data_IF_813278654476
#
_entry.id   IF_813278654476
#
_cell.length_a   1.000
_cell.length_b   1.000
_cell.length_c   1.000
_cell.angle_alpha   90.00
_cell.angle_beta   90.00
_cell.angle_gamma   90.00
#
_symmetry.space_group_name_H-M   'P 1'
#
loop_
_entity.id
_entity.type
_entity.pdbx_description
1 polymer ?
#
# COMPACT_ATOMS: atom_id res chain seq x y z
N UNK A 1 5.17 -1.71 5.18
CA UNK A 1 4.84 -2.07 6.79
C UNK A 1 3.24 -2.41 6.88
N UNK A 2 2.37 -1.54 7.13
CA UNK A 2 0.85 -1.91 6.93
C UNK A 2 0.47 -3.09 6.06
N UNK A 3 1.00 -3.37 5.16
CA UNK A 3 0.94 -4.82 4.25
C UNK A 3 1.46 -5.50 5.06
N UNK A 4 2.40 -5.42 5.16
CA UNK A 4 3.10 -7.10 5.59
C UNK A 4 2.91 -7.49 7.20
N UNK A 5 2.39 -6.20 7.86
CA UNK A 5 1.71 -6.45 9.17
C UNK A 5 0.43 -7.06 8.86
N UNK A 6 0.09 -6.40 7.75
CA UNK A 6 -1.50 -7.49 7.63
C UNK A 6 -1.44 -8.92 6.69
N UNK A 7 -0.42 -9.27 6.13
CA UNK A 7 -0.06 -10.86 6.16
C UNK A 7 0.77 -11.28 6.97
N UNK A 8 1.56 -10.47 8.04
CA UNK A 8 1.79 -11.58 9.44
C UNK A 8 0.65 -11.53 10.54
N UNK A 9 -0.21 -10.72 10.64
CA UNK A 9 -1.29 -11.32 11.27
C UNK A 9 -2.51 -11.83 10.86
N UNK A 10 -2.02 -13.20 11.11
CA UNK A 10 -2.64 -14.68 10.58
C UNK A 10 -4.35 -14.37 11.24
N UNK A 11 -4.76 -13.23 11.44
CA UNK A 11 -6.34 -12.75 11.13
C UNK A 11 -6.66 -11.74 10.25
N UNK A 12 -6.15 -11.99 9.21
CA UNK A 12 -6.44 -11.50 8.19
C UNK A 12 -7.18 -12.21 7.11
N UNK A 13 -8.17 -12.35 6.60
CA UNK A 13 -8.99 -12.99 5.45
C UNK A 13 -8.38 -12.25 4.45
N UNK A 14 -7.36 -11.37 4.14
CA UNK A 14 -6.91 -10.88 2.68
C UNK A 14 -6.01 -11.70 1.92
N UNK A 15 -5.77 -12.55 0.81
CA UNK A 15 -5.04 -12.57 0.28
C UNK A 15 -4.08 -11.72 0.09
N UNK A 16 -3.16 -11.36 -0.83
CA UNK A 16 -2.06 -10.80 -1.24
C UNK A 16 -2.34 -10.45 -2.62
N UNK A 17 -3.42 -10.59 -3.24
CA UNK A 17 -3.97 -10.23 -4.17
C UNK A 17 -5.38 -9.07 -3.86
N UNK A 18 -6.09 -9.31 -3.16
CA UNK A 18 -6.84 -8.50 -2.31
C UNK A 18 -6.75 -6.80 -1.51
N UNK A 19 -5.55 -6.78 -1.43
CA UNK A 19 -4.82 -5.42 -1.39
C UNK A 19 -3.62 -5.54 -1.83
N UNK A 20 -3.50 -4.08 -2.55
CA UNK A 20 -2.30 -3.99 -3.63
C UNK A 20 -1.99 -2.10 -3.24
N UNK A 21 -0.70 -2.36 -3.14
CA UNK A 21 0.36 -0.90 -3.09
C UNK A 21 0.40 -0.25 -4.62
N UNK A 22 0.16 0.80 -4.59
CA UNK A 22 0.35 1.71 -5.60
C UNK A 22 1.36 2.80 -4.87
N UNK A 23 2.71 3.17 -6.15
CA UNK A 23 3.70 4.04 -5.20
C UNK A 23 3.68 5.21 -6.16
N UNK A 24 3.79 6.27 -5.76
CA UNK A 24 3.35 7.85 -6.61
C UNK A 24 4.66 7.40 -7.35
N UNK A 25 6.23 7.26 -6.69
CA UNK A 25 7.00 6.93 -7.19
C UNK A 25 7.12 6.30 -8.75
N UNK A 26 6.02 5.77 -9.07
CA UNK A 26 5.71 4.97 -10.34
C UNK A 26 5.31 5.64 -11.38
N UNK A 27 4.87 6.97 -10.78
CA UNK A 27 4.13 8.01 -12.12
C UNK A 27 4.99 9.14 -12.32
N UNK A 28 6.55 9.05 -11.77
CA UNK A 28 7.10 10.27 -12.79
C UNK A 28 6.84 10.39 -14.27
N UNK A 29 7.13 11.51 -14.77
CA UNK A 29 6.59 11.51 -16.08
C UNK A 29 8.09 11.47 -17.02
N UNK A 30 7.64 10.99 -17.97
CA UNK A 30 8.97 11.11 -18.76
C UNK A 30 9.79 12.60 -18.76
N UNK A 31 10.67 12.41 -19.29
CA UNK A 31 11.53 13.83 -19.38
C UNK A 31 11.64 14.25 -20.85
N UNK A 32 11.99 15.49 -20.81
CA UNK A 32 12.18 15.58 -22.37
C UNK A 32 13.90 15.37 -22.10
N UNK A 33 14.75 16.06 -23.45
CA UNK A 33 16.36 15.69 -23.49
C UNK A 33 16.62 16.67 -22.60
N UNK A 34 16.24 17.67 -22.67
CA UNK A 34 17.15 19.04 -22.12
C UNK A 34 16.40 18.61 -20.53
N UNK A 35 15.76 17.98 -20.07
CA UNK A 35 15.41 17.97 -18.66
C UNK A 35 16.31 16.73 -18.38
N UNK A 36 16.31 15.55 -18.65
CA UNK A 36 17.17 14.18 -19.05
C UNK A 36 18.64 14.85 -18.53
N UNK A 37 19.23 16.06 -19.40
CA UNK A 37 20.79 16.82 -19.08
C UNK A 37 20.57 17.36 -17.54
N UNK A 38 19.30 17.76 -17.19
CA UNK A 38 19.39 18.63 -16.27
C UNK A 38 19.37 17.62 -14.68
N UNK A 39 18.59 16.47 -15.13
CA UNK A 39 18.77 15.36 -14.25
C UNK A 39 19.77 14.67 -14.13
N UNK A 40 20.74 14.45 -14.80
CA UNK A 40 21.93 13.82 -14.57
C UNK A 40 23.44 14.76 -14.53
N UNK A 41 23.02 15.88 -14.31
CA UNK A 41 23.97 16.94 -13.62
C UNK A 41 23.41 17.45 -12.06
N UNK A 42 21.93 16.45 -11.58
CA UNK A 42 21.72 16.66 -10.43
C UNK A 42 20.83 18.48 -10.13
N UNK A 43 20.70 19.22 -11.35
CA UNK A 43 19.73 19.77 -11.46
C UNK A 43 18.27 20.07 -11.18
N UNK A 44 17.75 18.98 -12.20
CA UNK A 44 16.32 18.36 -11.81
C UNK A 44 16.07 18.37 -10.87
N UNK A 45 14.35 19.28 -10.39
CA UNK A 45 13.64 19.06 -9.32
C UNK A 45 12.51 18.14 -9.30
N UNK A 46 13.02 16.78 -8.94
CA UNK A 46 11.87 15.53 -8.98
C UNK A 46 10.95 15.79 -8.16
N UNK A 47 11.69 16.66 -7.10
CA UNK A 47 10.47 17.47 -5.90
C UNK A 47 9.31 18.60 -6.09
N UNK A 48 9.03 19.09 -7.80
CA UNK A 48 8.41 19.41 -8.13
C UNK A 48 7.29 18.66 -8.32
N UNK A 49 6.03 19.16 -8.76
CA UNK A 49 4.06 18.73 -8.65
C UNK A 49 4.86 18.17 -10.19
N UNK A 50 5.03 19.12 -11.66
CA UNK A 50 5.18 19.22 -12.48
C UNK A 50 6.07 18.03 -13.02
N UNK A 51 7.07 17.16 -11.90
CA UNK A 51 7.56 16.38 -12.47
C UNK A 51 6.82 14.55 -12.31
N UNK A 52 5.55 15.02 -11.84
CA UNK A 52 4.21 13.90 -11.63
C UNK A 52 3.49 14.32 -12.87
N UNK A 53 3.20 12.83 -13.23
CA UNK A 53 2.45 12.62 -14.40
C UNK A 53 0.52 11.98 -13.56
N UNK A 54 0.07 13.10 -13.32
CA UNK A 54 -1.10 13.35 -12.23
C UNK A 54 -2.67 12.60 -13.43
N UNK A 55 -2.29 13.29 -14.45
CA UNK A 55 -3.40 12.72 -15.44
C UNK A 55 -3.01 11.12 -15.72
N UNK A 56 -2.14 10.18 -15.66
CA UNK A 56 -1.89 9.01 -15.72
C UNK A 56 -2.07 8.59 -13.98
N UNK A 57 -2.16 9.24 -13.27
CA UNK A 57 -2.79 8.74 -11.91
C UNK A 57 -4.40 8.78 -11.57
N UNK A 58 -4.16 10.18 -12.23
CA UNK A 58 -6.35 10.29 -12.25
C UNK A 58 -6.96 8.73 -12.98
N UNK A 59 -6.06 8.72 -14.03
CA UNK A 59 -6.53 7.63 -15.22
C UNK A 59 -6.89 6.50 -14.05
N UNK A 60 -5.25 5.82 -13.68
CA UNK A 60 -5.36 4.75 -13.20
C UNK A 60 -6.20 4.30 -11.51
N UNK A 61 -6.52 5.20 -11.27
CA UNK A 61 -7.43 6.07 -10.12
C UNK A 61 -9.20 5.40 -10.52
N UNK A 62 -9.22 6.29 -11.60
CA UNK A 62 -10.54 5.92 -11.79
C UNK A 62 -10.79 4.37 -12.30
N UNK A 63 -9.99 3.93 -13.76
CA UNK A 63 -9.70 2.50 -14.12
C UNK A 63 -10.26 1.20 -12.84
N UNK A 64 -9.20 1.45 -12.07
CA UNK A 64 -9.32 0.52 -10.73
C UNK A 64 -10.80 1.07 -9.76
N UNK A 65 -11.30 2.06 -9.84
CA UNK A 65 -12.44 2.28 -9.22
C UNK A 65 -13.34 1.68 -9.98
N UNK A 66 -13.29 1.88 -11.47
CA UNK A 66 -14.45 1.12 -12.23
C UNK A 66 -14.63 -0.73 -12.26
N UNK A 67 -13.13 -1.00 -11.79
CA UNK A 67 -13.18 -2.56 -11.62
C UNK A 67 -12.43 -3.14 -13.08
N UNK A 68 -11.65 -2.26 -13.79
CA UNK A 68 -10.95 -2.31 -14.77
C UNK A 68 -9.11 -2.97 -14.70
N UNK A 69 -8.95 -3.48 -14.87
CA UNK A 69 -7.33 -4.08 -14.82
C UNK A 69 -6.24 -2.71 -15.15
N UNK A 70 -5.48 -2.54 -14.26
CA UNK A 70 -4.68 -1.72 -14.71
C UNK A 70 -2.86 -2.82 -15.15
N UNK A 71 -2.11 -1.58 -16.09
CA UNK A 71 -0.92 -1.87 -15.62
C UNK A 71 0.28 -1.11 -15.59
N UNK A 72 0.83 -1.06 -14.75
CA UNK A 72 1.83 -0.10 -14.31
C UNK A 72 3.26 -0.11 -14.44
N UNK A 73 4.04 0.41 -15.08
CA UNK A 73 5.47 0.76 -15.44
C UNK A 73 5.96 1.33 -14.42
N UNK A 74 7.01 -0.03 -13.50
CA UNK A 74 7.70 0.42 -12.23
C UNK A 74 8.83 1.77 -13.09
N UNK A 75 8.51 3.11 -12.15
CA UNK A 75 9.95 3.69 -12.77
C UNK A 75 10.98 3.67 -12.23
N UNK A 76 12.52 3.61 -13.21
CA UNK A 76 14.14 3.13 -12.87
C UNK A 76 14.23 4.66 -12.47
N UNK A 77 14.98 4.52 -11.11
CA UNK A 77 15.24 5.84 -10.72
C UNK A 77 17.00 6.15 -11.32
N UNK A 78 17.58 4.94 -11.53
CA UNK A 78 19.26 4.92 -12.34
C UNK A 78 18.86 5.59 -13.96
N UNK A 79 17.88 5.11 -14.39
CA UNK A 79 17.76 5.72 -16.03
C UNK A 79 16.73 6.83 -16.34
N UNK A 80 16.29 7.02 -14.94
CA UNK A 80 15.08 8.53 -15.04
C UNK A 80 14.34 8.18 -16.03
N UNK A 81 13.76 7.05 -16.46
CA UNK A 81 12.65 6.60 -17.23
C UNK A 81 11.55 5.63 -17.06
N UNK A 82 10.48 4.88 -17.14
CA UNK A 82 9.42 4.03 -17.18
C UNK A 82 10.31 3.23 -17.65
N UNK A 83 10.66 1.98 -17.03
CA UNK A 83 11.28 0.74 -17.11
C UNK A 83 10.85 -0.47 -17.81
N UNK A 84 10.76 -1.40 -18.18
CA UNK A 84 10.49 -2.85 -18.51
C UNK A 84 9.18 -3.73 -17.65
N UNK A 85 10.41 -3.38 -16.60
CA UNK A 85 9.35 -4.14 -15.44
C UNK A 85 7.94 -3.67 -15.06
N UNK A 86 6.92 -4.25 -14.90
CA UNK A 86 5.83 -3.89 -14.95
C UNK A 86 4.54 -4.30 -13.79
N UNK A 87 3.94 -3.25 -13.35
CA UNK A 87 2.87 -4.29 -12.08
C UNK A 87 1.33 -4.33 -12.83
N UNK A 88 0.82 -5.36 -12.96
CA UNK A 88 -0.27 -5.71 -13.79
C UNK A 88 -1.14 -5.89 -12.00
N UNK A 89 -1.96 -5.19 -11.73
CA UNK A 89 -3.44 -5.23 -11.18
C UNK A 89 -4.90 -5.47 -11.43
N UNK A 90 -5.13 -6.62 -11.54
CA UNK A 90 -6.38 -7.03 -11.36
C UNK A 90 -7.45 -5.70 -11.02
N UNK A 91 -8.76 -6.65 -10.36
CA UNK A 91 -9.66 -6.15 -9.56
C UNK A 91 -9.78 -5.99 -7.91
N UNK A 92 -8.54 -4.87 -7.31
CA UNK A 92 -8.30 -5.04 -5.73
C UNK A 92 -9.26 -4.57 -5.32
N UNK A 93 -9.87 -5.10 -3.86
CA UNK A 93 -10.75 -4.70 -3.18
C UNK A 93 -10.10 -3.47 -2.30
N UNK A 94 -8.70 -3.55 -2.23
CA UNK A 94 -8.18 -2.61 -1.25
C UNK A 94 -6.79 -1.67 -2.12
N UNK A 95 -7.04 -0.39 -2.46
CA UNK A 95 -5.75 0.07 -2.66
C UNK A 95 -5.01 1.24 -1.93
N UNK A 96 -3.75 0.77 -1.50
CA UNK A 96 -2.91 1.21 -0.59
C UNK A 96 -2.46 2.40 -1.35
N UNK A 97 -2.70 3.59 -1.84
CA UNK A 97 -1.26 4.62 -2.69
C UNK A 97 -0.32 5.45 -1.59
N UNK A 98 0.55 5.67 -1.75
CA UNK A 98 1.48 6.05 -1.38
C UNK A 98 2.31 7.05 -1.79
N UNK A 99 3.06 8.28 -1.41
CA UNK A 99 3.45 9.28 -1.84
C UNK A 99 3.00 10.63 -1.03
N UNK A 100 4.43 11.49 -1.91
CA UNK A 100 4.43 12.70 -1.09
C UNK A 100 3.42 13.77 -1.49
N UNK A 101 2.31 13.57 -2.61
CA UNK A 101 1.61 14.69 -3.24
C UNK A 101 0.84 14.33 -3.85
N UNK A 102 0.20 12.88 -2.50
CA UNK A 102 -1.50 12.15 -3.38
C UNK A 102 -2.64 13.38 -2.62
N UNK A 103 -2.18 14.13 -2.06
CA UNK A 103 -3.06 14.98 -1.19
C UNK A 103 -3.19 16.25 -1.84
N UNK A 104 -2.55 16.30 -3.04
CA UNK A 104 -2.21 17.96 -3.39
C UNK A 104 -3.35 18.25 -4.71
N UNK A 105 -3.79 17.34 -5.51
CA UNK A 105 -4.58 17.27 -6.39
C UNK A 105 -6.27 17.14 -5.90
N UNK A 106 -7.60 18.02 -5.60
CA UNK A 106 -8.26 17.26 -5.35
C UNK A 106 -9.26 16.39 -6.72
N UNK A 107 -9.02 16.32 -7.31
CA UNK A 107 -8.87 15.23 -8.52
C UNK A 107 -8.69 13.81 -8.14
N UNK A 108 -7.42 14.08 -7.55
CA UNK A 108 -6.84 12.61 -7.18
C UNK A 108 -7.64 12.32 -5.78
N UNK A 109 -7.83 13.25 -4.76
CA UNK A 109 -8.29 12.94 -3.35
C UNK A 109 -9.57 12.56 -3.41
N UNK A 110 -10.43 12.79 -4.75
CA UNK A 110 -12.09 12.24 -4.89
C UNK A 110 -12.62 10.93 -4.94
N UNK A 111 -10.94 10.48 -4.91
CA UNK A 111 -11.17 8.94 -5.23
C UNK A 111 -10.72 8.09 -4.57
N UNK A 112 -10.11 8.78 -2.73
CA UNK A 112 -10.05 8.31 -1.45
C UNK A 112 -10.71 8.00 -0.58
N UNK A 113 -11.05 7.05 -0.37
CA UNK A 113 -12.20 7.01 0.81
C UNK A 113 -11.32 7.42 1.98
N UNK A 114 -10.12 7.21 2.66
CA UNK A 114 -9.30 7.55 3.71
C UNK A 114 -8.07 8.49 3.34
N UNK A 115 -7.82 9.33 3.74
CA UNK A 115 -6.64 10.01 3.89
C UNK A 115 -5.89 10.28 4.87
N UNK A 116 -4.58 9.95 4.63
CA UNK A 116 -4.04 9.66 5.82
C UNK A 116 -2.35 10.96 5.63
N UNK A 117 -2.05 11.45 6.43
CA UNK A 117 -0.45 12.21 6.80
C UNK A 117 0.37 12.13 7.45
N UNK A 118 1.42 11.53 7.41
CA UNK A 118 2.08 10.96 8.36
C UNK A 118 3.39 12.56 8.62
N UNK A 119 3.13 12.50 9.72
CA UNK A 119 3.77 14.09 10.40
C UNK A 119 4.78 13.49 11.10
N UNK A 120 6.25 13.50 10.74
CA UNK A 120 7.42 13.38 11.03
C UNK A 120 8.42 14.86 11.13
N UNK A 121 8.98 15.21 12.11
CA UNK A 121 9.85 16.49 12.08
C UNK A 121 10.46 16.36 10.61
N UNK A 122 10.93 17.65 10.06
CA UNK A 122 11.90 17.40 8.96
C UNK A 122 13.00 17.05 9.12
N UNK A 123 13.93 17.36 10.47
CA UNK A 123 14.90 16.78 10.75
C UNK A 123 15.47 15.33 10.74
N UNK A 124 14.08 14.96 11.26
CA UNK A 124 14.27 13.36 11.29
C UNK A 124 14.34 12.68 10.21
N UNK A 125 13.14 13.14 9.00
CA UNK A 125 13.25 12.62 7.92
C UNK A 125 14.35 12.94 6.81
N UNK A 126 15.11 14.11 7.23
CA UNK A 126 16.78 14.25 6.45
C UNK A 126 17.32 13.64 6.74
N UNK A 127 17.65 12.48 8.52
CA UNK A 127 18.29 11.79 8.76
C UNK A 127 18.37 11.03 8.62
N UNK A 128 16.95 10.33 8.16
CA UNK A 128 16.45 9.36 7.40
C UNK A 128 16.73 9.00 6.08
N UNK A 129 16.64 10.53 5.13
CA UNK A 129 16.97 10.30 3.68
C UNK A 129 18.33 9.89 3.49
N UNK A 130 19.23 10.36 4.57
CA UNK A 130 20.67 11.02 4.22
C UNK A 130 21.01 9.37 4.50
N UNK A 131 20.81 8.79 5.49
CA UNK A 131 21.49 7.55 5.37
C UNK A 131 20.78 6.90 5.09
N UNK A 132 19.46 6.07 3.94
CA UNK A 132 18.82 5.67 2.67
C UNK A 132 19.83 6.12 1.80
N UNK A 133 20.04 7.74 1.42
CA UNK A 133 20.88 7.55 -0.11
C UNK A 133 22.02 7.61 -0.04
N UNK A 134 23.01 8.07 1.53
CA UNK A 134 24.33 7.61 1.16
C UNK A 134 24.79 6.35 1.29
N UNK A 135 24.34 5.29 1.88
CA UNK A 135 24.36 4.04 2.47
C UNK A 135 23.50 2.79 0.51
N UNK A 136 24.26 1.74 0.88
CA UNK A 136 23.32 0.51 -0.16
C UNK A 136 23.63 0.88 -0.99
N UNK A 137 22.58 0.48 -2.16
CA UNK A 137 22.65 0.75 -3.42
C UNK A 137 22.81 2.12 -4.51
N UNK A 138 22.54 3.04 -3.42
CA UNK A 138 22.85 4.75 -4.45
C UNK A 138 23.72 5.34 -3.97
N UNK A 139 24.62 4.76 -2.85
CA UNK A 139 25.93 5.39 -2.61
C UNK A 139 25.91 7.31 -3.24
N UNK A 140 25.08 7.84 -2.66
CA UNK A 140 25.18 9.62 -2.91
C UNK A 140 25.89 10.36 -2.11
N UNK A 141 27.25 10.93 -2.68
CA UNK A 141 27.54 11.60 -1.95
C UNK A 141 26.76 12.53 -0.90
N UNK A 142 27.47 12.47 0.65
CA UNK A 142 26.63 13.02 1.36
C UNK A 142 26.26 14.83 1.29
N UNK A 143 27.21 15.25 0.44
CA UNK A 143 27.20 17.22 0.01
C UNK A 143 25.97 16.76 -1.11
N UNK A 144 26.15 15.90 -2.10
CA UNK A 144 25.28 15.98 -3.14
C UNK A 144 23.89 15.95 -2.54
N UNK A 145 23.85 14.72 -1.20
CA UNK A 145 21.94 14.47 -0.64
C UNK A 145 21.70 15.85 -0.17
N UNK A 146 22.56 16.33 0.83
CA UNK A 146 22.02 17.91 1.62
C UNK A 146 22.09 18.63 1.01
N UNK A 147 22.62 19.15 -0.51
CA UNK A 147 22.94 20.17 -1.61
C UNK A 147 21.24 19.98 -2.20
N UNK A 148 20.80 18.41 -2.75
CA UNK A 148 19.35 18.53 -3.12
C UNK A 148 18.13 18.69 -2.50
N UNK A 149 18.65 18.32 -1.06
CA UNK A 149 17.49 19.00 0.34
C UNK A 149 17.13 19.80 0.15
N UNK A 150 18.39 20.95 0.59
CA UNK A 150 18.68 22.66 0.78
C UNK A 150 17.37 23.39 -0.45
N UNK A 151 18.08 22.52 -1.41
CA UNK A 151 17.39 23.46 -3.17
C UNK A 151 16.71 22.86 -3.48
N UNK A 152 15.86 21.85 -3.16
CA UNK A 152 14.69 21.01 -3.91
C UNK A 152 13.82 20.63 -2.58
N UNK A 153 14.05 19.45 -2.16
CA UNK A 153 13.14 18.89 -1.05
C UNK A 153 12.90 19.60 -0.31
N UNK A 154 13.28 20.25 0.75
CA UNK A 154 12.52 21.41 1.46
C UNK A 154 11.96 22.46 1.28
N UNK A 155 12.02 23.32 0.29
CA UNK A 155 11.44 24.24 -0.42
C UNK A 155 10.01 23.14 -1.15
N UNK A 156 9.76 22.34 -2.16
CA UNK A 156 9.21 21.84 -2.22
C UNK A 156 8.38 21.29 -0.98
N UNK A 157 8.46 20.79 -0.22
CA UNK A 157 7.99 19.86 0.69
C UNK A 157 7.13 21.14 1.75
N UNK A 158 7.71 22.39 1.85
CA UNK A 158 7.22 23.88 2.24
C UNK A 158 5.68 24.15 1.23
N UNK A 159 6.66 24.58 0.42
CA UNK A 159 5.55 25.10 -0.39
C UNK A 159 4.18 24.12 -0.85
N UNK A 160 4.01 22.59 -1.19
CA UNK A 160 3.48 22.04 -2.09
C UNK A 160 2.88 21.19 -1.36
N UNK A 161 3.90 20.47 -0.30
CA UNK A 161 3.44 18.58 0.35
C UNK A 161 2.29 19.20 1.74
N UNK A 162 3.32 20.13 2.88
CA UNK A 162 2.63 20.55 4.09
C UNK A 162 1.73 20.81 4.19
N UNK A 163 1.13 22.29 3.18
CA UNK A 163 -0.19 22.50 3.07
C UNK A 163 -0.99 21.77 3.00
N UNK A 164 -1.24 20.62 2.05
CA UNK A 164 -2.53 19.53 1.87
C UNK A 164 -2.29 18.85 3.31
N UNK A 165 -1.67 18.64 4.26
CA UNK A 165 -2.35 18.44 5.69
C UNK A 165 -3.32 18.64 6.40
N UNK A 166 -3.54 19.83 5.93
CA UNK A 166 -5.44 20.12 6.04
C UNK A 166 -6.08 19.14 5.37
N UNK A 167 -5.98 18.39 4.78
CA UNK A 167 -7.25 17.58 3.80
C UNK A 167 -6.59 16.20 4.10
N UNK A 168 -6.59 15.91 4.81
CA UNK A 168 -5.90 14.89 5.67
C UNK A 168 -7.39 14.27 6.51
N UNK A 169 -7.67 12.80 6.71
CA UNK A 169 -8.73 12.62 7.49
C UNK A 169 -8.30 11.75 8.92
N UNK A 170 -6.65 11.81 8.18
CA UNK A 170 -5.70 11.07 9.97
C UNK A 170 -4.39 11.82 9.46
N UNK A 171 -4.10 12.38 10.49
CA UNK A 171 -2.40 12.73 10.95
C UNK A 171 -2.15 11.90 11.55
N UNK A 172 -0.48 11.30 11.64
CA UNK A 172 -0.18 9.83 12.09
C UNK A 172 1.48 10.51 12.72
N UNK A 173 1.37 10.98 14.35
CA UNK A 173 2.59 11.54 14.63
C UNK A 173 3.78 10.02 14.04
N UNK A 174 5.37 10.28 13.92
CA UNK A 174 6.10 9.40 14.65
C UNK A 174 6.29 8.15 13.00
N UNK A 175 5.35 8.56 12.27
CA UNK A 175 4.82 7.15 11.38
C UNK A 175 5.16 6.19 11.63
N UNK A 176 6.16 5.04 11.03
CA UNK A 176 5.85 3.70 11.42
C UNK A 176 6.24 3.45 12.77
N UNK A 177 7.14 4.27 13.58
CA UNK A 177 7.22 3.84 15.01
C UNK A 177 6.00 3.97 15.90
N UNK A 178 4.82 4.65 15.52
CA UNK A 178 3.85 4.39 16.15
C UNK A 178 2.80 3.51 16.02
N UNK A 179 3.42 2.40 16.58
CA UNK A 179 2.28 0.77 16.30
C UNK A 179 1.03 1.35 16.67
N UNK A 180 0.67 1.55 17.67
CA UNK A 180 -0.94 1.96 18.24
C UNK A 180 -1.79 2.34 16.85
N UNK A 181 -1.44 3.35 16.02
CA UNK A 181 -2.55 4.50 14.97
C UNK A 181 -1.99 3.22 14.12
N UNK A 182 -0.54 2.47 13.66
CA UNK A 182 -0.65 0.85 12.71
C UNK A 182 -1.61 0.01 12.53
N UNK A 183 -1.97 -0.56 14.06
CA UNK A 183 -2.63 -0.96 14.23
C UNK A 183 -4.34 -0.44 14.35
N UNK A 184 -4.72 0.21 14.44
CA UNK A 184 -5.74 1.03 13.96
C UNK A 184 -5.72 1.34 12.85
N UNK A 185 -5.13 1.06 11.54
CA UNK A 185 -5.06 1.33 10.07
C UNK A 185 -5.80 -0.09 9.67
N UNK A 186 -4.64 -0.88 10.23
CA UNK A 186 -4.73 -2.51 9.82
C UNK A 186 -5.93 -3.15 10.84
N UNK A 187 -6.24 -3.06 11.13
CA UNK A 187 -7.81 -3.12 11.86
C UNK A 187 -8.99 -2.76 11.31
N UNK A 188 -9.01 -1.40 10.77
CA UNK A 188 -9.86 -0.90 9.73
C UNK A 188 -10.00 -1.14 8.04
N UNK A 189 -8.89 -1.68 7.77
CA UNK A 189 -8.64 -2.28 6.59
C UNK A 189 -9.19 -3.85 6.75
N UNK A 190 -9.03 -4.65 7.59
CA UNK A 190 -9.40 -6.10 7.82
C UNK A 190 -10.57 -5.67 8.04
N UNK A 191 -11.65 -5.06 8.46
CA UNK A 191 -12.82 -4.75 8.91
C UNK A 191 -13.36 -4.09 7.43
N UNK A 192 -12.78 -3.34 6.79
CA UNK A 192 -13.64 -3.07 4.99
C UNK A 192 -12.80 -4.12 4.43
N UNK A 193 -12.29 -5.51 4.44
CA UNK A 193 -11.46 -6.10 3.76
C UNK A 193 -12.93 -7.25 3.80
N UNK A 194 -13.47 -7.58 4.82
CA UNK A 194 -13.98 -8.71 5.80
C UNK A 194 -15.57 -7.82 5.13
N UNK A 195 -15.85 -6.75 5.03
CA UNK A 195 -17.36 -6.30 4.51
C UNK A 195 -17.47 -6.61 2.83
N UNK A 196 -15.99 -5.89 2.27
CA UNK A 196 -15.72 -6.29 0.41
C UNK A 196 -16.17 -7.53 0.40
N UNK A 197 -15.62 -8.86 0.76
CA UNK A 197 -15.70 -9.89 0.72
C UNK A 197 -17.32 -11.07 1.38
N UNK A 198 -17.94 -9.97 1.98
CA UNK A 198 -19.37 -10.61 2.60
C UNK A 198 -20.46 -10.11 1.82
N UNK A 199 -20.04 -8.91 1.03
CA UNK A 199 -20.73 -8.53 -0.29
C UNK A 199 -21.17 -8.95 -1.36
N UNK A 200 -19.93 -9.14 -1.87
CA UNK A 200 -19.90 -10.00 -2.98
C UNK A 200 -20.03 -11.93 -3.04
N UNK A 201 -20.34 -12.29 -2.25
CA UNK A 201 -20.90 -13.33 -1.74
C UNK A 201 -22.34 -13.56 -1.74
N UNK A 202 -22.65 -12.66 -1.22
CA UNK A 202 -24.54 -12.16 -1.52
C UNK A 202 -24.86 -12.03 -2.58
N UNK A 203 -24.01 -11.22 -3.52
CA UNK A 203 -23.89 -10.94 -4.88
C UNK A 203 -24.18 -12.52 -6.02
N UNK A 204 -23.15 -13.08 -5.79
CA UNK A 204 -22.81 -14.65 -6.14
C UNK A 204 -24.32 -15.28 -5.82
N UNK A 205 -24.41 -15.69 -4.41
CA UNK A 205 -26.09 -16.44 -4.24
C UNK A 205 -26.97 -16.11 -4.17
N UNK A 206 -27.47 -14.75 -4.74
CA UNK A 206 -28.55 -13.95 -5.71
C UNK A 206 -28.56 -14.17 -7.20
N UNK A 207 -27.48 -14.70 -7.72
CA UNK A 207 -27.35 -15.19 -9.09
C UNK A 207 -27.74 -16.45 -9.44
N UNK A 208 -27.62 -17.63 -8.13
CA UNK A 208 -27.83 -18.96 -8.52
C UNK A 208 -28.75 -19.21 -9.61
N UNK A 209 -28.83 -20.14 -10.30
CA UNK A 209 -30.28 -20.12 -11.48
C UNK A 209 -31.59 -20.73 -10.16
N UNK A 210 -32.85 -20.15 -10.41
CA UNK A 210 -33.59 -21.26 -9.71
C UNK A 210 -34.04 -22.38 -10.73
N UNK A 211 -33.18 -23.37 -10.53
CA UNK A 211 -33.81 -24.96 -10.92
C UNK A 211 -34.25 -25.83 -10.55
N UNK A 212 -35.46 -25.89 -10.51
CA UNK A 212 -36.05 -27.29 -10.44
C UNK A 212 -36.53 -27.73 -9.51
N UNK A 213 -37.56 -27.53 -9.04
CA UNK A 213 -38.61 -28.47 -7.88
C UNK A 213 -38.18 -30.33 -7.80
N UNK A 214 -37.48 -30.85 -7.25
CA UNK A 214 -37.26 -32.57 -7.32
C UNK A 214 -38.52 -32.56 -6.68
N UNK A 215 -39.50 -33.36 -6.95
CA UNK A 215 -40.15 -33.83 -6.04
C UNK A 215 -39.94 -34.58 -5.04
N UNK A 216 -40.56 -34.74 -3.50
CA UNK A 216 -40.50 -35.94 -2.97
C UNK A 216 -40.64 -37.00 -3.13
N UNK A 217 -39.51 -38.19 -3.17
CA UNK A 217 -40.27 -39.90 -3.02
C UNK A 217 -39.58 -39.88 -1.34
N UNK A 218 -40.72 -40.68 -0.57
CA UNK A 218 -40.44 -41.14 0.57
C UNK A 218 -40.00 -42.71 0.78
N UNK A 219 -38.79 -42.93 1.17
CA UNK A 219 -38.39 -44.36 1.18
C UNK A 219 -37.99 -44.21 2.94
N UNK A 220 -38.89 -44.98 4.13
CA UNK A 220 -38.18 -45.80 4.92
C UNK A 220 -36.72 -46.84 5.52
N UNK A 221 -36.44 -46.91 6.05
CA UNK A 221 -35.95 -48.32 6.69
C UNK A 221 -34.80 -47.23 7.55
N UNK A 222 -34.83 -48.07 8.96
CA UNK A 222 -34.39 -47.24 10.09
C UNK A 222 -32.89 -48.33 10.13
N UNK A 223 -31.90 -47.83 11.08
CA UNK A 223 -31.54 -48.73 11.97
C UNK A 223 -30.83 -48.09 13.32
N UNK A 224 -31.06 -48.34 14.71
CA UNK A 224 -30.34 -48.15 15.75
C UNK A 224 -28.43 -48.06 15.49
N UNK A 225 -28.38 -47.35 16.17
CA UNK A 225 -27.23 -47.65 17.54
C UNK A 225 -26.76 -46.22 18.07
N UNK A 226 -26.19 -46.61 19.43
CA UNK A 226 -26.13 -45.70 20.47
C UNK A 226 -24.63 -45.71 20.69
N UNK A 227 -24.11 -44.22 21.34
CA UNK A 227 -22.77 -43.86 22.26
C UNK A 227 -22.73 -42.91 22.11
N UNK A 228 -23.00 -41.88 23.52
CA UNK A 228 -21.75 -41.55 24.94
C UNK A 228 -20.86 -40.75 24.52
N UNK A 229 -21.10 -39.41 24.77
CA UNK A 229 -20.70 -39.13 26.39
C UNK A 229 -18.89 -38.81 26.35
N UNK A 230 -18.95 -37.35 26.80
CA UNK A 230 -17.83 -36.72 27.63
C UNK A 230 -16.68 -35.48 26.58
N UNK A 231 -16.52 -34.65 26.78
CA UNK A 231 -16.27 -33.85 27.92
C UNK A 231 -14.80 -32.33 28.11
N UNK A 232 -15.42 -31.51 28.21
CA UNK A 232 -15.17 -30.33 29.15
C UNK A 232 -13.95 -29.97 29.21
N UNK A 233 -13.72 -29.17 29.36
CA UNK A 233 -12.32 -27.77 30.51
C UNK A 233 -11.27 -28.17 29.01
N UNK A 234 -10.05 -27.09 29.01
CA UNK A 234 -10.00 -25.93 29.95
C UNK A 234 -8.23 -25.94 29.96
N UNK A 235 -8.15 -24.11 30.33
CA UNK A 235 -6.26 -23.72 30.50
C UNK A 235 -6.20 -23.65 29.62
N UNK A 236 -5.73 -22.22 28.84
CA UNK A 236 -5.51 -21.07 29.95
C UNK A 236 -3.81 -21.09 30.51
N UNK A 237 -2.89 -20.47 29.70
CA UNK A 237 -1.28 -20.10 30.73
C UNK A 237 -0.30 -19.60 29.57
N UNK A 238 -0.06 -18.27 29.94
CA UNK A 238 0.60 -17.07 29.34
C UNK A 238 2.34 -17.58 29.14
N UNK A 239 2.80 -17.22 28.37
CA UNK A 239 4.07 -16.53 28.75
C UNK A 239 5.73 -17.03 27.81
N UNK A 240 6.40 -15.96 27.44
CA UNK A 240 7.87 -15.72 27.08
C UNK A 240 8.19 -16.71 25.87
N UNK A 241 8.53 -15.95 25.05
CA UNK A 241 10.23 -16.35 24.25
C UNK A 241 10.64 -15.24 23.62
N UNK A 242 11.27 -14.25 24.47
CA UNK A 242 12.29 -13.32 23.68
C UNK A 242 12.65 -14.04 22.43
N UNK A 243 12.88 -13.36 20.82
CA UNK A 243 13.82 -13.51 19.88
C UNK A 243 13.81 -12.43 19.35
N UNK A 244 14.66 -12.32 19.33
CA UNK A 244 15.62 -11.55 17.93
C UNK A 244 15.18 -12.49 16.63
N UNK A 245 14.58 -11.44 15.65
CA UNK A 245 14.70 -11.52 14.17
C UNK A 245 15.78 -10.48 13.15
N UNK A 246 15.98 -11.37 12.09
CA UNK A 246 17.05 -10.93 11.90
C UNK A 246 17.65 -10.49 10.37
N UNK A 247 18.31 -9.23 10.18
CA UNK A 247 19.29 -8.96 8.86
C UNK A 247 18.63 -9.98 8.00
N UNK A 248 17.82 -9.51 7.37
CA UNK A 248 17.96 -10.66 5.59
C UNK A 248 18.70 -9.59 4.45
N UNK A 249 19.86 -10.08 4.70
CA UNK A 249 20.81 -9.63 3.20
C UNK A 249 20.28 -10.69 2.51
N UNK A 250 19.27 -10.23 1.15
CA UNK A 250 19.53 -11.27 0.24
C UNK A 250 20.51 -11.18 -0.51
N UNK A 251 21.47 -11.90 -0.80
CA UNK A 251 22.66 -12.42 -1.81
C UNK A 251 21.96 -13.52 -2.46
N UNK A 252 22.22 -12.99 -3.74
CA UNK A 252 22.05 -13.93 -5.29
C UNK A 252 23.26 -13.54 -6.33
N UNK A 253 23.79 -14.38 -7.00
CA UNK A 253 24.85 -13.77 -7.15
C UNK A 253 25.76 -13.94 -8.46
N UNK A 254 27.33 -13.46 -8.80
CA UNK A 254 28.11 -13.75 -10.05
C UNK A 254 27.40 -12.93 -11.69
#
# INVERSE_FOLDING_TARGET
MVRQQLLDNGKCTATARDIVILHQSDFYRELTDEERQLANSGDFNFDHPDALDFELMEQVLRDLTEGNPVTIAKYDFTTQQRGVEQQHIGTPHIVIFEGTYLLYKPSIRDYMSLKVFLDIDSDTRLARRVIRDTEGRRQTPLDQVLQQYVRFVKPSFERYILPTKIDADLIVPRGSDNQVAVTLIVEHVDDVMAAAVRAGQDSQASQAPAGGAYRTNMSRTGNHSTGSVGGDKGHDAASAMLRSEPDVYTQVPN
#
